data_IF_508818855646
#
_entry.id   IF_508818855646
#
_cell.length_a   1.000
_cell.length_b   1.000
_cell.length_c   1.000
_cell.angle_alpha   90.00
_cell.angle_beta   90.00
_cell.angle_gamma   90.00
#
_symmetry.space_group_name_H-M   'P 1'
#
loop_
_entity.id
_entity.type
_entity.pdbx_description
1 polymer ?
#
# COMPACT_ATOMS: atom_id res chain seq x y z
N UNK A 1 17.04 -11.42 6.72
CA UNK A 1 15.89 -10.07 7.15
C UNK A 1 14.93 -10.34 8.19
N UNK A 2 14.49 -9.74 9.11
CA UNK A 2 14.56 -9.81 10.33
C UNK A 2 12.55 -8.98 9.78
N UNK A 3 11.26 -9.93 10.47
CA UNK A 3 9.90 -9.93 9.96
C UNK A 3 9.17 -8.86 9.99
N UNK A 4 10.14 -7.82 10.78
CA UNK A 4 9.54 -5.79 10.78
C UNK A 4 10.38 -5.52 9.29
N UNK A 5 11.33 -5.67 8.93
CA UNK A 5 12.14 -5.49 7.70
C UNK A 5 11.51 -5.69 6.98
N UNK A 6 10.94 -7.02 6.58
CA UNK A 6 9.93 -7.65 5.40
C UNK A 6 8.80 -6.87 5.30
N UNK A 7 8.44 -6.90 6.73
CA UNK A 7 7.21 -5.81 6.19
C UNK A 7 6.96 -4.38 5.79
N UNK A 8 7.80 -3.99 6.24
CA UNK A 8 8.55 -2.42 6.06
C UNK A 8 8.53 -2.47 4.62
N UNK A 9 9.33 -3.32 3.67
CA UNK A 9 9.70 -3.42 2.32
C UNK A 9 8.28 -3.62 1.62
N UNK A 10 7.75 -4.71 2.36
CA UNK A 10 6.25 -5.08 1.87
C UNK A 10 5.77 -3.60 1.31
N UNK A 11 5.33 -2.97 2.24
CA UNK A 11 4.08 -1.83 2.34
C UNK A 11 4.56 -0.70 2.69
N UNK A 12 6.05 -0.47 2.26
CA UNK A 12 6.55 0.86 2.18
C UNK A 12 7.59 1.60 0.76
N UNK A 13 8.43 0.03 0.02
CA UNK A 13 9.12 0.57 -0.77
C UNK A 13 8.34 0.02 -1.88
N UNK A 14 8.02 -1.64 -1.98
CA UNK A 14 7.56 -2.56 -2.46
C UNK A 14 6.27 -2.03 -3.98
N UNK A 15 5.36 -0.87 -2.78
CA UNK A 15 4.30 -0.24 -3.86
C UNK A 15 4.91 1.09 -5.04
N UNK A 16 6.33 1.56 -4.23
CA UNK A 16 6.71 2.59 -5.17
C UNK A 16 7.94 1.48 -6.55
N UNK A 17 8.31 0.83 -5.77
CA UNK A 17 9.29 -0.02 -7.41
C UNK A 17 8.19 -0.94 -8.38
N UNK A 18 6.92 -1.45 -7.55
CA UNK A 18 5.40 -1.78 -8.61
C UNK A 18 5.55 -0.98 -9.43
N UNK A 19 4.98 0.07 -8.79
CA UNK A 19 4.69 1.55 -9.71
C UNK A 19 5.38 1.76 -10.54
N UNK A 20 6.68 1.97 -10.16
CA UNK A 20 7.77 2.04 -11.06
C UNK A 20 7.54 0.81 -12.29
N UNK A 21 7.86 -0.05 -11.83
CA UNK A 21 7.79 -1.29 -12.82
C UNK A 21 6.73 -1.58 -13.93
N UNK A 22 5.27 -0.89 -13.30
CA UNK A 22 4.29 -0.89 -13.95
C UNK A 22 4.02 0.20 -15.02
N UNK A 23 4.70 1.39 -14.77
CA UNK A 23 4.48 2.83 -15.62
C UNK A 23 5.72 2.44 -16.40
N UNK A 24 6.84 1.72 -16.11
CA UNK A 24 7.67 1.58 -17.74
C UNK A 24 7.01 0.32 -18.87
N UNK A 25 6.26 -0.78 -18.11
CA UNK A 25 6.02 -1.94 -18.86
C UNK A 25 4.72 -1.25 -19.55
N UNK A 26 3.70 0.01 -19.12
CA UNK A 26 2.44 0.12 -19.88
C UNK A 26 2.74 1.21 -20.55
N UNK A 27 3.23 1.34 -21.77
CA UNK A 27 3.21 2.21 -22.95
C UNK A 27 1.90 3.14 -22.62
N UNK A 28 0.83 3.21 -22.31
CA UNK A 28 -0.46 3.41 -22.16
C UNK A 28 -0.24 4.36 -21.19
N UNK A 29 0.79 4.53 -20.31
CA UNK A 29 0.57 5.71 -19.24
C UNK A 29 1.87 6.97 -19.79
N UNK A 30 1.32 7.62 -20.68
CA UNK A 30 2.39 8.72 -21.42
C UNK A 30 1.63 10.26 -20.85
N UNK A 31 0.90 10.18 -19.78
CA UNK A 31 0.47 11.91 -19.54
C UNK A 31 1.30 11.25 -17.81
N UNK A 32 1.46 12.84 -17.17
CA UNK A 32 1.24 12.61 -15.97
C UNK A 32 0.68 12.59 -14.63
N UNK A 33 -0.70 12.60 -15.37
CA UNK A 33 -2.29 12.26 -15.03
C UNK A 33 -2.10 10.37 -14.56
N UNK A 34 -1.78 9.67 -15.55
CA UNK A 34 -1.41 7.93 -15.99
C UNK A 34 -0.37 7.79 -14.66
N UNK A 35 0.27 8.68 -14.49
CA UNK A 35 1.47 8.01 -13.99
C UNK A 35 1.59 8.33 -12.71
N UNK A 36 0.97 9.22 -12.01
CA UNK A 36 0.83 9.78 -10.81
C UNK A 36 -0.48 8.96 -10.06
N UNK A 37 -1.84 8.48 -10.90
CA UNK A 37 -2.54 7.79 -10.59
C UNK A 37 -1.97 6.23 -10.39
N UNK A 38 -0.74 5.38 -11.07
CA UNK A 38 -0.66 3.90 -10.96
C UNK A 38 0.05 4.68 -9.85
N UNK A 39 0.96 5.41 -9.42
CA UNK A 39 1.92 5.50 -8.21
C UNK A 39 0.82 4.80 -6.79
N UNK A 40 -0.57 6.40 -7.06
CA UNK A 40 -1.55 6.26 -6.02
C UNK A 40 -2.26 4.72 -5.90
N UNK A 41 -2.68 4.42 -7.12
CA UNK A 41 -3.04 3.10 -6.62
C UNK A 41 -2.27 1.95 -6.11
N UNK A 42 -0.91 1.77 -6.07
CA UNK A 42 0.02 1.24 -5.17
C UNK A 42 0.19 1.70 -4.24
N UNK A 43 0.14 2.82 -3.91
CA UNK A 43 0.26 3.46 -2.90
C UNK A 43 -1.22 2.99 -1.38
N UNK A 44 -2.36 3.25 -2.18
CA UNK A 44 -3.46 2.86 -1.79
C UNK A 44 -3.68 1.43 -1.14
N UNK A 45 -3.48 0.20 -2.62
CA UNK A 45 -3.58 -0.97 -2.44
C UNK A 45 -2.64 -1.64 -1.84
N UNK A 46 -0.95 -2.26 -2.24
CA UNK A 46 -0.48 -2.51 -1.57
C UNK A 46 0.49 -2.24 0.27
N UNK A 47 0.63 -0.34 -0.19
CA UNK A 47 1.17 0.21 1.05
C UNK A 47 -0.24 0.87 1.98
N UNK A 48 -1.44 1.18 1.55
CA UNK A 48 -2.06 1.62 2.48
C UNK A 48 -3.48 -0.20 2.94
N UNK A 49 -3.89 -0.65 2.17
CA UNK A 49 -4.66 -1.62 2.55
C UNK A 49 -3.86 -3.05 2.83
N UNK A 50 -2.72 -3.10 2.07
CA UNK A 50 -2.10 -4.13 2.54
C UNK A 50 -1.42 -4.42 4.28
N UNK A 51 -0.95 -3.26 4.05
CA UNK A 51 -0.44 -3.20 5.83
C UNK A 51 -1.40 -2.73 6.50
N UNK A 52 -2.71 -2.31 6.32
CA UNK A 52 -3.60 -2.20 7.13
C UNK A 52 -3.91 -3.61 7.69
N UNK A 53 -4.73 -4.30 6.58
CA UNK A 53 -4.78 -5.48 6.65
C UNK A 53 -3.84 -6.06 7.18
N UNK A 54 -2.44 -6.82 7.21
CA UNK A 54 -1.37 -7.20 7.69
C UNK A 54 -1.49 -6.59 9.35
N UNK A 55 -1.11 -5.49 9.61
CA UNK A 55 -1.78 -4.87 10.73
C UNK A 55 -2.46 -5.45 11.45
N UNK A 56 -3.63 -5.83 11.23
CA UNK A 56 -4.86 -6.16 11.92
C UNK A 56 -4.70 -7.68 11.98
N UNK A 57 -4.33 -8.35 10.96
CA UNK A 57 -3.95 -9.83 11.83
C UNK A 57 -2.70 -10.11 12.53
N UNK A 58 -1.67 -8.86 12.45
CA UNK A 58 -0.84 -9.22 13.33
C UNK A 58 -1.49 -8.86 14.93
N UNK A 59 -1.89 -7.71 14.81
CA UNK A 59 -2.55 -6.97 16.23
C UNK A 59 -3.33 -7.82 16.58
N UNK A 60 -4.34 -8.42 16.33
CA UNK A 60 -5.61 -9.21 16.49
C UNK A 60 -5.20 -10.48 16.73
N UNK A 61 -4.42 -11.57 15.60
CA UNK A 61 -4.54 -13.05 15.94
C UNK A 61 -2.86 -13.40 16.84
N UNK A 62 -2.54 -13.01 17.08
CA UNK A 62 -0.78 -12.83 17.03
C UNK A 62 0.48 -11.48 18.05
N UNK A 63 -0.87 -10.79 18.77
CA UNK A 63 -0.32 -9.58 19.14
C UNK A 63 0.61 -9.58 20.27
N UNK A 64 1.05 -11.01 21.11
CA UNK A 64 2.30 -11.01 22.09
C UNK A 64 3.25 -11.28 21.02
N UNK A 65 3.17 -11.62 19.58
CA UNK A 65 4.39 -11.81 18.77
C UNK A 65 4.78 -10.23 18.00
N UNK A 66 3.50 -9.24 18.04
CA UNK A 66 3.44 -8.17 17.56
C UNK A 66 4.18 -7.30 18.89
N UNK A 67 3.99 -7.15 20.05
CA UNK A 67 4.25 -6.52 21.29
C UNK A 67 5.79 -7.03 21.55
N UNK A 68 5.76 -7.97 21.43
CA UNK A 68 7.51 -8.52 22.06
C UNK A 68 8.61 -8.24 20.96
N UNK A 69 7.98 -8.11 19.35
CA UNK A 69 8.49 -7.24 18.30
C UNK A 69 9.18 -5.42 18.26
N UNK A 70 7.70 -5.37 19.04
CA UNK A 70 8.11 -3.92 19.54
C UNK A 70 9.14 -3.53 20.90
N UNK A 71 9.34 -4.69 21.85
CA UNK A 71 9.71 -4.70 22.70
C UNK A 71 8.82 -3.81 24.13
N UNK A 72 7.54 -3.97 23.67
CA UNK A 72 6.42 -3.92 24.60
C UNK A 72 5.69 -5.13 25.61
N UNK A 73 4.87 -4.48 26.77
CA UNK A 73 4.22 -6.02 26.96
C UNK A 73 3.59 -6.82 26.34
N UNK A 74 3.21 -8.26 26.93
CA UNK A 74 2.39 -8.87 26.26
C UNK A 74 1.04 -8.71 26.82
N UNK A 75 -0.06 -9.05 26.27
CA UNK A 75 -1.21 -9.17 26.71
C UNK A 75 -1.94 -7.83 27.24
N UNK A 76 -2.13 -7.19 26.82
CA UNK A 76 -2.40 -5.89 27.02
C UNK A 76 -3.49 -5.79 25.84
N UNK A 77 -4.84 -5.06 26.27
CA UNK A 77 -5.67 -5.13 25.22
C UNK A 77 -5.63 -3.89 24.20
N UNK A 78 -5.14 -3.22 24.46
CA UNK A 78 -4.59 -1.93 23.52
C UNK A 78 -3.80 -2.47 22.21
N UNK A 79 -3.72 -4.04 21.96
CA UNK A 79 -3.17 -4.51 20.98
C UNK A 79 -4.15 -4.47 19.92
N UNK A 80 -5.06 -5.22 20.58
CA UNK A 80 -6.67 -5.68 19.86
C UNK A 80 -7.27 -3.94 18.99
N UNK A 81 -6.91 -2.77 19.59
CA UNK A 81 -7.77 -1.85 19.16
C UNK A 81 -6.67 -1.51 18.27
N UNK A 82 -5.33 -1.21 18.68
CA UNK A 82 -4.67 -1.33 17.51
C UNK A 82 -4.62 -1.68 15.94
N UNK A 83 -5.46 -2.99 16.25
CA UNK A 83 -5.36 -3.98 15.13
C UNK A 83 -6.96 -3.34 14.31
N UNK A 84 -7.72 -3.32 15.44
CA UNK A 84 -9.68 -2.21 14.44
C UNK A 84 -8.64 -1.18 13.99
N UNK A 85 -7.96 -0.23 14.64
CA UNK A 85 -7.59 0.71 14.01
C UNK A 85 -6.55 0.46 12.61
N UNK A 86 -5.54 -0.76 12.45
CA UNK A 86 -5.17 -1.39 11.20
C UNK A 86 -6.50 -1.64 10.28
N UNK A 87 -7.39 -2.48 10.58
CA UNK A 87 -8.27 -2.76 9.84
C UNK A 87 -9.47 -1.72 9.40
N UNK A 88 -9.67 -0.84 10.00
CA UNK A 88 -10.11 0.46 9.49
C UNK A 88 -9.39 1.46 8.45
N UNK A 89 -8.00 1.48 8.56
CA UNK A 89 -6.87 1.54 7.60
C UNK A 89 -7.05 1.08 6.82
N UNK A 90 -7.00 -0.26 6.47
CA UNK A 90 -6.74 -1.34 5.79
C UNK A 90 -8.03 -1.06 4.25
N UNK A 91 -9.24 -1.10 4.95
CA UNK A 91 -10.71 -0.28 4.30
C UNK A 91 -10.46 0.84 3.81
N UNK A 92 -10.07 1.43 4.23
CA UNK A 92 -10.19 2.76 4.02
C UNK A 92 -9.34 2.74 2.57
N UNK A 93 -8.15 2.25 2.35
CA UNK A 93 -7.32 2.01 1.40
C UNK A 93 -7.62 1.18 0.15
N UNK A 94 -8.50 0.55 0.29
CA UNK A 94 -9.08 -0.66 -0.43
C UNK A 94 -10.20 0.68 -1.47
N UNK A 95 -10.89 1.01 -0.97
CA UNK A 95 -11.66 2.17 -0.74
C UNK A 95 -11.55 3.09 -1.96
N UNK A 96 -10.17 3.67 -1.58
CA UNK A 96 -9.43 4.99 -1.93
C UNK A 96 -9.13 4.56 -3.37
N UNK A 97 -8.55 2.67 -3.63
CA UNK A 97 -8.37 3.23 -5.34
C UNK A 97 -9.95 2.99 -5.70
N UNK A 98 -10.67 3.00 -5.76
CA UNK A 98 -11.50 3.19 -6.30
C UNK A 98 -12.21 4.58 -6.49
N UNK A 99 -12.54 4.65 -5.52
CA UNK A 99 -13.18 5.96 -5.25
C UNK A 99 -11.94 7.61 -5.56
N UNK A 100 -12.62 8.47 -5.78
CA UNK A 100 -11.90 9.35 -6.22
C UNK A 100 -12.19 11.32 -5.92
N UNK A 101 -13.39 11.12 -5.42
CA UNK A 101 -14.67 11.94 -4.95
C UNK A 101 -14.48 12.53 -3.50
N UNK A 102 -12.77 12.65 -2.99
CA UNK A 102 -12.81 13.44 -1.72
C UNK A 102 -12.23 12.18 -0.75
N UNK A 103 -12.66 11.30 -1.21
CA UNK A 103 -12.57 9.50 0.05
C UNK A 103 -10.84 9.74 -0.37
N UNK A 104 -10.07 9.90 -1.09
CA UNK A 104 -8.76 9.88 -1.21
C UNK A 104 -7.83 10.64 0.04
N UNK A 105 -8.63 11.92 -0.01
CA UNK A 105 -8.03 12.71 1.18
C UNK A 105 -8.35 12.32 2.53
N UNK A 106 -9.70 12.19 2.85
CA UNK A 106 -10.01 11.06 3.95
C UNK A 106 -9.12 10.34 3.98
N UNK A 107 -8.69 9.34 3.33
CA UNK A 107 -7.71 8.36 3.46
C UNK A 107 -5.95 8.70 4.10
N UNK A 108 -5.84 9.26 3.39
CA UNK A 108 -4.68 9.86 3.39
C UNK A 108 -4.02 11.07 4.85
N UNK A 109 -5.58 11.47 4.96
CA UNK A 109 -5.14 11.87 6.73
C UNK A 109 -5.38 11.42 7.59
N UNK A 110 -6.32 10.37 7.51
CA UNK A 110 -6.01 8.77 8.67
C UNK A 110 -5.22 8.24 8.52
N UNK A 111 -4.55 8.03 7.43
CA UNK A 111 -2.74 7.34 7.41
C UNK A 111 -2.09 8.72 8.34
N UNK A 112 -1.86 9.56 7.98
CA UNK A 112 -1.44 10.85 8.59
C UNK A 112 -1.40 11.02 9.92
N UNK A 113 -2.78 10.88 10.23
CA UNK A 113 -2.77 10.90 12.04
C UNK A 113 -2.43 9.65 12.50
N UNK A 114 -2.47 8.50 11.99
CA UNK A 114 -2.25 7.03 12.94
C UNK A 114 -0.69 7.16 13.09
N UNK A 115 0.12 7.79 11.64
CA UNK A 115 1.54 6.94 11.30
C UNK A 115 2.23 7.87 12.08
N UNK A 116 1.86 9.50 12.04
CA UNK A 116 2.33 10.40 13.24
C UNK A 116 2.22 10.09 14.63
N UNK A 117 1.31 9.86 14.99
CA UNK A 117 0.76 9.55 16.40
C UNK A 117 1.52 8.22 17.07
N UNK A 118 1.53 7.11 15.99
CA UNK A 118 2.57 5.76 16.67
C UNK A 118 4.36 6.45 16.58
N UNK A 119 4.41 7.18 15.55
CA UNK A 119 5.91 7.55 15.87
C UNK A 119 6.08 8.98 16.66
N UNK A 120 5.48 9.16 17.69
CA UNK A 120 5.06 9.88 18.54
C UNK A 120 5.55 9.04 19.66
N UNK A 121 4.74 8.02 19.52
CA UNK A 121 4.69 7.31 21.02
C UNK A 121 5.40 6.54 20.52
N UNK A 122 6.06 5.97 19.85
CA UNK A 122 7.29 5.37 19.95
C UNK A 122 8.81 5.87 20.21
N UNK A 123 9.03 7.27 19.60
CA UNK A 123 9.82 8.41 19.80
C UNK A 123 9.74 8.35 21.51
N UNK A 124 8.58 8.38 22.04
CA UNK A 124 8.86 8.77 23.46
C UNK A 124 8.87 7.60 24.26
N UNK A 125 8.98 6.35 23.48
CA UNK A 125 9.30 5.05 24.49
C UNK A 125 11.17 4.66 24.35
N UNK A 126 11.31 5.19 23.09
CA UNK A 126 13.29 5.51 22.81
C UNK A 126 14.17 6.25 23.80
N UNK A 127 12.77 7.32 23.90
CA UNK A 127 13.89 8.64 24.67
C UNK A 127 13.82 7.63 26.13
N UNK A 128 12.64 7.34 26.69
CA UNK A 128 12.54 7.21 28.12
C UNK A 128 13.38 5.75 28.64
N UNK A 129 13.11 4.99 27.68
CA UNK A 129 13.58 3.41 28.15
C UNK A 129 15.14 2.65 27.17
N UNK A 130 15.31 3.89 26.38
CA UNK A 130 16.47 3.18 25.11
C UNK A 130 15.92 1.93 23.99
N UNK A 131 14.28 1.74 24.40
CA UNK A 131 13.83 0.51 23.89
C UNK A 131 14.50 0.64 22.17
N UNK A 132 15.52 0.25 21.26
CA UNK A 132 15.86 0.19 19.97
C UNK A 132 15.32 -0.95 19.59
N UNK A 133 14.43 -1.93 19.92
CA UNK A 133 13.74 -3.17 19.25
C UNK A 133 13.30 -2.83 17.84
N UNK A 134 13.54 -3.73 17.12
CA UNK A 134 12.99 -3.28 16.07
C UNK A 134 11.77 -3.05 15.37
N UNK A 135 10.89 -3.74 15.87
CA UNK A 135 9.24 -2.93 15.97
C UNK A 135 9.39 -1.88 16.42
N UNK A 136 10.24 -1.56 17.23
CA UNK A 136 9.86 0.24 17.93
C UNK A 136 10.69 1.19 17.41
N UNK A 137 11.30 0.93 16.09
CA UNK A 137 12.39 1.84 15.04
C UNK A 137 12.20 1.64 14.08
N UNK A 138 12.46 0.44 13.40
CA UNK A 138 12.19 0.18 12.06
C UNK A 138 10.86 0.72 11.68
N UNK A 139 9.82 0.49 12.39
CA UNK A 139 8.49 0.29 12.15
C UNK A 139 8.23 1.86 11.30
N UNK A 140 8.93 2.77 11.88
CA UNK A 140 8.67 4.39 12.08
C UNK A 140 8.96 5.13 10.76
N UNK A 141 9.97 4.08 10.17
CA UNK A 141 10.26 4.30 8.86
C UNK A 141 8.78 4.33 7.92
N UNK A 142 7.97 3.50 8.04
CA UNK A 142 6.94 2.84 7.41
C UNK A 142 5.67 3.99 7.85
N UNK A 143 5.67 4.13 9.38
CA UNK A 143 4.75 5.12 9.55
C UNK A 143 5.05 6.97 9.11
N UNK A 144 6.10 7.11 8.95
CA UNK A 144 6.23 8.64 8.22
C UNK A 144 6.38 8.38 6.75
N UNK A 145 7.28 7.75 6.17
CA UNK A 145 7.43 7.43 4.60
C UNK A 145 5.80 7.60 3.73
N UNK A 146 5.40 6.39 4.44
CA UNK A 146 4.07 6.26 3.83
C UNK A 146 3.00 7.81 3.66
N UNK A 147 3.25 7.98 4.54
CA UNK A 147 2.30 9.29 4.49
C UNK A 147 2.94 10.53 3.87
N UNK A 148 3.78 10.94 3.48
CA UNK A 148 4.56 11.04 3.02
C UNK A 148 4.87 11.18 1.34
N UNK A 149 4.77 9.55 1.06
CA UNK A 149 4.27 9.47 -0.17
C UNK A 149 3.14 10.04 -0.70
N UNK A 150 2.10 9.39 0.10
CA UNK A 150 0.67 9.60 -0.59
C UNK A 150 0.02 11.29 -0.42
N UNK A 151 0.64 12.31 0.39
CA UNK A 151 0.47 13.47 0.27
C UNK A 151 1.32 13.95 -1.10
N UNK A 152 2.54 13.92 -1.52
CA UNK A 152 3.34 14.29 -2.36
C UNK A 152 2.46 13.87 -3.51
N UNK A 153 2.11 12.51 -3.72
CA UNK A 153 1.65 12.10 -5.04
C UNK A 153 0.00 12.62 -5.26
N UNK A 154 -0.45 12.61 -4.19
CA UNK A 154 -2.35 13.41 -3.90
C UNK A 154 -2.22 14.83 -4.61
N UNK A 155 -1.15 15.59 -3.58
CA UNK A 155 -1.39 16.41 -4.24
C UNK A 155 -0.46 16.95 -5.28
N UNK A 156 0.40 16.23 -5.63
CA UNK A 156 0.96 16.20 -7.40
C UNK A 156 -0.41 15.94 -8.25
N UNK A 157 -1.18 15.04 -8.09
CA UNK A 157 -2.34 14.18 -9.05
C UNK A 157 -2.99 16.04 -8.83
N UNK A 158 -3.96 16.46 -8.08
CA UNK A 158 -4.71 17.38 -7.43
C UNK A 158 -3.79 19.00 -8.48
N UNK A 159 -2.46 19.15 -8.10
CA UNK A 159 -2.30 20.34 -9.55
C UNK A 159 -2.20 19.82 -10.62
N UNK A 160 -2.23 18.81 -11.20
CA UNK A 160 -2.62 18.31 -12.73
C UNK A 160 -4.01 18.52 -12.72
N UNK A 161 -5.16 17.75 -12.06
CA UNK A 161 -6.10 17.61 -12.25
C UNK A 161 -7.33 19.47 -12.45
N UNK A 162 -6.32 20.55 -11.97
CA UNK A 162 -6.77 21.53 -12.20
C UNK A 162 -6.77 22.23 -13.53
N UNK A 163 -5.75 21.74 -14.29
CA UNK A 163 -5.75 22.23 -16.05
C UNK A 163 -7.14 22.03 -16.74
N UNK A 164 -7.65 22.93 -17.63
CA UNK A 164 -8.74 22.83 -18.69
C UNK A 164 -8.71 21.35 -19.29
N UNK A 165 -7.28 21.22 -19.65
CA UNK A 165 -7.35 19.97 -20.59
C UNK A 165 -7.22 18.02 -19.84
N UNK A 166 -7.68 18.60 -18.21
CA UNK A 166 -7.11 17.25 -17.69
C UNK A 166 -8.12 15.90 -18.42
N UNK A 167 -7.58 15.23 -18.42
CA UNK A 167 -7.99 13.65 -18.94
C UNK A 167 -8.77 12.91 -18.06
N UNK A 168 -8.51 13.35 -16.31
CA UNK A 168 -9.28 12.51 -15.23
C UNK A 168 -10.81 12.59 -15.24
N UNK A 169 -11.37 13.67 -15.48
CA UNK A 169 -12.70 13.27 -15.97
C UNK A 169 -13.46 13.21 -16.93
N UNK A 170 -12.33 12.82 -17.75
CA UNK A 170 -12.95 12.24 -19.03
C UNK A 170 -12.99 10.75 -18.86
N UNK A 171 -14.28 9.85 -19.85
CA UNK A 171 -14.82 8.68 -19.53
C UNK A 171 -13.81 8.09 -19.89
N UNK A 172 -12.72 7.97 -20.69
CA UNK A 172 -11.82 7.40 -21.47
C UNK A 172 -10.81 7.14 -20.03
N UNK A 173 -10.08 8.06 -19.64
CA UNK A 173 -9.25 7.64 -18.17
C UNK A 173 -9.94 6.65 -17.76
N UNK A 174 -11.51 6.93 -17.11
CA UNK A 174 -12.15 5.44 -16.66
C UNK A 174 -11.77 4.34 -17.00
N UNK A 175 -12.24 4.14 -18.29
CA UNK A 175 -12.19 2.91 -18.93
C UNK A 175 -10.62 2.80 -19.48
N UNK A 176 -9.58 3.45 -19.15
CA UNK A 176 -8.49 3.36 -18.83
C UNK A 176 -8.10 2.80 -17.58
N UNK A 177 -8.24 3.56 -16.36
CA UNK A 177 -7.86 3.13 -15.11
C UNK A 177 -8.46 1.86 -14.65
N UNK A 178 -9.46 1.39 -14.95
CA UNK A 178 -10.58 0.49 -14.35
C UNK A 178 -9.95 -1.03 -14.47
N UNK A 179 -9.14 -1.57 -15.29
CA UNK A 179 -8.59 -2.92 -15.50
C UNK A 179 -7.04 -2.59 -14.34
N UNK A 180 -6.33 -1.40 -14.58
CA UNK A 180 -5.53 -1.30 -13.57
C UNK A 180 -5.40 -1.43 -12.34
N UNK A 181 -6.83 -0.94 -12.01
CA UNK A 181 -7.48 -1.22 -10.44
C UNK A 181 -7.41 -2.48 -10.18
N UNK A 182 -8.45 -2.99 -10.78
CA UNK A 182 -8.59 -4.52 -10.67
C UNK A 182 -7.02 -5.73 -10.37
N UNK A 183 -6.14 -5.39 -11.36
CA UNK A 183 -4.46 -5.91 -11.06
C UNK A 183 -4.23 -5.33 -10.33
N UNK A 184 -4.09 -4.31 -9.52
CA UNK A 184 -3.54 -3.32 -8.45
C UNK A 184 -4.01 -4.44 -7.31
N UNK A 185 -5.25 -4.52 -7.46
CA UNK A 185 -6.23 -4.95 -5.99
C UNK A 185 -5.71 -6.90 -6.07
N UNK A 186 -5.73 -7.53 -6.80
CA UNK A 186 -5.34 -8.54 -7.12
C UNK A 186 -3.72 -8.56 -6.83
N UNK A 187 -2.79 -7.62 -7.19
CA UNK A 187 -1.23 -8.07 -6.38
C UNK A 187 -1.37 -7.43 -4.94
N UNK A 188 -2.48 -6.50 -4.45
CA UNK A 188 -2.61 -6.28 -2.98
C UNK A 188 -3.05 -7.79 -2.27
N UNK A 189 -3.85 -7.86 -2.95
CA UNK A 189 -5.10 -9.33 -2.02
C UNK A 189 -3.45 -10.90 -2.21
N UNK A 190 -2.59 -11.21 -3.56
CA UNK A 190 -1.71 -11.94 -3.50
C UNK A 190 -0.64 -11.66 -2.54
N UNK A 191 0.06 -10.50 -2.43
CA UNK A 191 1.40 -9.80 -1.10
C UNK A 191 0.56 -10.26 0.08
N UNK A 192 -0.34 -9.61 0.58
CA UNK A 192 -1.15 -9.82 1.89
C UNK A 192 -1.11 -11.41 2.09
N UNK A 193 -1.97 -12.34 1.14
CA UNK A 193 -2.06 -13.38 1.36
C UNK A 193 -0.88 -14.49 1.25
N UNK A 194 0.29 -14.50 0.91
CA UNK A 194 1.64 -14.35 0.36
C UNK A 194 2.29 -14.35 2.10
N UNK A 195 2.35 -12.97 2.34
CA UNK A 195 2.59 -12.22 3.75
C UNK A 195 2.03 -13.40 4.81
N UNK A 196 0.87 -13.24 4.84
CA UNK A 196 -0.16 -14.33 6.16
C UNK A 196 0.04 -15.51 5.95
N UNK A 197 0.03 -16.36 5.39
CA UNK A 197 0.35 -17.64 4.79
C UNK A 197 1.59 -18.00 5.47
N UNK A 198 2.99 -17.07 4.49
CA UNK A 198 3.93 -17.60 5.20
C UNK A 198 4.24 -16.86 6.34
N UNK A 199 3.70 -16.03 6.88
CA UNK A 199 4.08 -15.98 8.34
C UNK A 199 3.39 -17.53 9.04
N UNK A 200 2.29 -17.67 8.62
CA UNK A 200 1.38 -18.98 9.70
C UNK A 200 2.32 -20.41 9.33
N UNK A 201 3.21 -20.65 8.54
CA UNK A 201 3.69 -21.62 7.88
C UNK A 201 5.56 -21.46 8.32
N UNK A 202 5.62 -20.54 8.87
CA UNK A 202 7.23 -20.32 9.21
C UNK A 202 7.91 -19.79 8.13
N UNK A 203 7.53 -19.46 6.97
CA UNK A 203 8.60 -19.07 5.45
C UNK A 203 7.96 -17.84 5.15
N UNK A 204 7.39 -17.04 5.96
CA UNK A 204 7.16 -15.74 5.62
C UNK A 204 7.59 -15.37 4.33
N UNK A 205 9.22 -15.39 3.97
CA UNK A 205 10.12 -14.96 2.98
C UNK A 205 9.21 -15.69 1.59
N UNK A 206 9.42 -16.73 1.21
CA UNK A 206 9.48 -17.35 0.35
C UNK A 206 7.73 -17.25 -0.22
N UNK A 207 7.16 -17.72 1.49
CA UNK A 207 5.20 -17.22 0.61
C UNK A 207 5.27 -15.59 -0.12
N UNK A 208 5.86 -14.65 0.89
CA UNK A 208 5.72 -13.19 0.37
C UNK A 208 6.11 -12.94 -1.05
N UNK A 209 7.29 -13.65 -1.28
CA UNK A 209 7.76 -13.69 -3.10
C UNK A 209 6.89 -14.60 -3.91
N UNK A 210 6.35 -15.98 -3.57
CA UNK A 210 5.30 -16.13 -4.22
C UNK A 210 3.74 -15.19 -4.74
N UNK A 211 3.67 -15.01 -3.66
CA UNK A 211 2.53 -13.47 -3.76
C UNK A 211 2.72 -12.20 -4.64
N UNK A 212 3.96 -11.71 -4.31
CA UNK A 212 4.68 -11.03 -5.45
C UNK A 212 5.02 -11.11 -6.84
N UNK A 213 5.44 -12.89 -7.22
CA UNK A 213 5.37 -13.08 -8.58
C UNK A 213 4.08 -13.18 -9.00
N UNK A 214 2.88 -13.54 -8.14
CA UNK A 214 1.20 -14.06 -8.79
C UNK A 214 0.65 -12.80 -9.05
N UNK A 215 0.90 -11.69 -8.06
CA UNK A 215 0.87 -10.29 -8.32
C UNK A 215 1.42 -9.92 -9.37
N UNK A 216 2.25 -9.95 -9.67
CA UNK A 216 3.41 -8.92 -11.10
C UNK A 216 2.17 -9.69 -12.62
N UNK A 217 2.41 -10.94 -12.13
CA UNK A 217 1.72 -11.47 -13.30
C UNK A 217 0.60 -11.68 -13.68
N UNK A 218 -0.43 -11.32 -12.83
CA UNK A 218 -1.74 -10.70 -13.34
C UNK A 218 -1.82 -9.08 -13.54
N UNK A 219 -0.55 -8.28 -13.16
CA UNK A 219 -0.60 -6.69 -13.49
C UNK A 219 0.00 -6.82 -14.86
N UNK A 220 1.18 -7.58 -15.59
CA UNK A 220 1.65 -7.85 -16.46
C UNK A 220 0.67 -8.25 -17.56
N UNK A 221 0.27 -9.40 -17.47
CA UNK A 221 -1.25 -9.82 -18.41
C UNK A 221 -1.74 -8.87 -18.51
N UNK A 222 -2.86 -8.18 -17.57
CA UNK A 222 -3.38 -7.13 -17.93
C UNK A 222 -2.70 -5.72 -18.59
N UNK A 223 -1.26 -5.20 -18.56
CA UNK A 223 -0.97 -4.50 -19.25
C UNK A 223 -0.31 -5.32 -20.64
N UNK A 224 -0.16 -6.66 -20.66
CA UNK A 224 -0.57 -6.82 -22.72
C UNK A 224 -1.58 -6.85 -23.14
N UNK A 225 -3.14 -7.32 -22.76
CA UNK A 225 -4.23 -7.62 -22.95
C UNK A 225 -4.75 -5.70 -23.81
N UNK A 226 -4.46 -5.09 -22.49
CA UNK A 226 -5.17 -3.14 -22.81
C UNK A 226 -3.81 -2.66 -23.89
N UNK A 227 -3.14 -3.41 -24.46
CA UNK A 227 -2.03 -3.00 -25.54
C UNK A 227 -2.28 -3.91 -26.42
N UNK A 228 -2.89 -5.23 -26.75
CA UNK A 228 -3.32 -5.58 -27.76
C UNK A 228 -5.14 -5.09 -28.40
N UNK A 229 -5.26 -4.46 -27.64
CA UNK A 229 -6.78 -4.26 -28.16
C UNK A 229 -6.55 -2.98 -28.71
N UNK A 230 -5.39 -2.19 -28.75
CA UNK A 230 -5.37 -0.81 -29.57
C UNK A 230 -4.74 -1.03 -30.82
N UNK A 231 -3.97 -1.99 -31.29
CA UNK A 231 -3.65 -2.86 -32.50
C UNK A 231 -4.76 -3.19 -33.50
N UNK A 232 -5.46 -3.90 -32.78
CA UNK A 232 -6.63 -4.13 -33.79
C UNK A 232 -7.73 -2.83 -34.21
N UNK A 233 -7.90 -2.53 -33.10
CA UNK A 233 -9.06 -1.21 -33.84
C UNK A 233 -8.42 -0.21 -34.24
N UNK A 234 -6.91 -0.22 -34.65
CA UNK A 234 -5.78 0.41 -35.77
C UNK A 234 -5.96 0.07 -37.19
N UNK A 235 -6.79 -0.57 -37.14
CA UNK A 235 -6.25 -1.82 -38.46
C UNK A 235 -7.84 -2.48 -39.34
N UNK A 236 -8.85 -1.36 -38.75
CA UNK A 236 -10.40 -1.52 -38.87
C UNK A 236 -10.74 -0.33 -39.15
#
# INVERSE_FOLDING_TARGET
>A
MSIVALRVFIYSVLPVLAATVHVALDKSCRSRQRTLEIFLLYLFGVGVAGSGIGGFFGHFFISDTVAQSIGWPKGNPFQLEVGFANLALGVLGIVAMGRRDGFREATVIAVTVFGLGATIVHAIDIIETGNLAPGNTLQNVSNLFKPALLIGFLVALRRTERSPGSETTKPTFEAWRAPRVRAVGLMTASVATGFGVGFGIGQPMISTFLGIVVGAGSVVFTISRTSRGRVIHRRS
#
